data_IF_304728617997
#
_entry.id   IF_304728617997
#
_cell.length_a   1.000
_cell.length_b   1.000
_cell.length_c   1.000
_cell.angle_alpha   90.00
_cell.angle_beta   90.00
_cell.angle_gamma   90.00
#
_symmetry.space_group_name_H-M   'P 1'
#
loop_
_entity.id
_entity.type
_entity.pdbx_description
1 polymer ?
#
# COMPACT_ATOMS: atom_id res chain seq x y z
N UNK A 1 34.35 13.05 -1.37
CA UNK A 1 34.09 11.50 -0.99
C UNK A 1 33.68 12.07 0.17
N UNK A 2 32.52 12.05 1.07
CA UNK A 2 31.97 12.54 2.79
C UNK A 2 31.05 11.56 2.75
N UNK A 3 31.42 10.47 3.37
CA UNK A 3 30.83 9.73 3.99
C UNK A 3 29.59 10.21 5.23
N UNK A 4 28.87 10.77 5.23
CA UNK A 4 27.83 10.91 6.80
C UNK A 4 27.55 9.69 7.02
N UNK A 5 28.72 9.21 8.01
CA UNK A 5 28.26 8.00 8.95
C UNK A 5 27.37 8.94 9.92
N UNK A 6 26.04 7.94 9.64
CA UNK A 6 24.50 8.32 10.76
C UNK A 6 25.51 7.10 11.52
N UNK A 7 25.44 8.20 13.18
CA UNK A 7 25.77 7.99 14.22
C UNK A 7 24.44 6.83 14.59
N UNK A 8 25.48 5.55 15.53
CA UNK A 8 24.74 4.59 15.99
C UNK A 8 23.18 4.86 17.03
N UNK A 9 21.89 4.49 16.40
CA UNK A 9 20.53 4.75 17.50
C UNK A 9 21.31 4.07 18.82
N UNK A 10 20.89 5.06 19.78
CA UNK A 10 21.28 4.76 20.78
C UNK A 10 20.12 3.42 21.51
N UNK A 11 20.82 3.21 22.68
CA UNK A 11 19.68 1.67 23.36
C UNK A 11 18.32 2.08 23.59
N UNK A 12 18.43 3.48 23.94
CA UNK A 12 16.95 4.40 24.50
C UNK A 12 16.09 4.52 23.14
N UNK A 13 16.71 4.55 22.28
CA UNK A 13 15.58 4.52 20.77
C UNK A 13 15.48 3.40 19.92
N UNK A 14 16.52 2.94 20.51
CA UNK A 14 15.88 1.23 19.74
C UNK A 14 15.19 0.71 20.44
N UNK A 15 14.51 0.80 22.00
CA UNK A 15 13.94 0.19 22.83
C UNK A 15 12.65 0.90 22.95
N UNK A 16 12.77 2.31 22.77
CA UNK A 16 11.52 2.93 22.14
C UNK A 16 10.62 2.43 21.13
N UNK A 17 11.76 2.26 19.88
CA UNK A 17 11.05 2.22 18.69
C UNK A 17 10.49 0.69 18.61
N UNK A 18 10.88 -0.44 19.37
CA UNK A 18 10.61 -2.17 19.77
C UNK A 18 9.18 -1.40 20.00
N UNK A 19 8.98 -1.07 21.20
CA UNK A 19 7.98 -1.07 21.82
C UNK A 19 6.56 -0.02 21.03
N UNK A 20 6.66 0.66 19.90
CA UNK A 20 6.39 1.41 19.11
C UNK A 20 5.99 0.63 17.87
N UNK A 21 6.73 0.21 17.75
CA UNK A 21 6.58 -1.43 16.64
C UNK A 21 5.19 -2.46 17.18
N UNK A 22 5.98 -2.86 18.78
CA UNK A 22 4.89 -4.10 19.37
C UNK A 22 3.17 -3.68 19.23
N UNK A 23 3.23 -1.99 19.71
CA UNK A 23 1.77 -1.70 20.28
C UNK A 23 1.30 -1.70 18.37
N UNK A 24 1.75 -1.18 17.56
CA UNK A 24 1.35 -0.82 16.21
C UNK A 24 0.83 -2.62 15.38
N UNK A 25 1.62 -3.23 15.76
CA UNK A 25 1.82 -4.64 15.64
C UNK A 25 0.41 -5.54 16.44
N UNK A 26 -0.14 -5.11 17.33
CA UNK A 26 -1.03 -5.24 18.47
C UNK A 26 -2.37 -4.80 17.42
N UNK A 27 -2.12 -3.44 17.87
CA UNK A 27 -3.49 -2.73 16.65
C UNK A 27 -3.85 -3.30 15.48
N UNK A 28 -2.48 -3.55 14.92
CA UNK A 28 -3.29 -3.83 13.29
C UNK A 28 -3.70 -5.25 13.72
N UNK A 29 -3.76 -6.26 14.61
CA UNK A 29 -4.22 -7.56 14.69
C UNK A 29 -6.04 -7.21 15.30
N UNK A 30 -5.87 -6.15 16.23
CA UNK A 30 -7.12 -5.94 16.81
C UNK A 30 -8.26 -5.14 16.02
N UNK A 31 -7.61 -4.20 15.26
CA UNK A 31 -8.19 -3.62 14.20
C UNK A 31 -8.79 -4.98 13.26
N UNK A 32 -7.91 -5.79 12.49
CA UNK A 32 -8.53 -7.03 11.77
C UNK A 32 -9.67 -7.68 12.34
N UNK A 33 -9.16 -7.94 13.46
CA UNK A 33 -10.91 -8.76 14.23
C UNK A 33 -11.56 -8.22 14.49
N UNK A 34 -11.79 -7.38 14.84
CA UNK A 34 -13.28 -6.49 15.58
C UNK A 34 -13.38 -5.05 14.19
N UNK A 35 -12.84 -4.67 13.46
CA UNK A 35 -12.81 -3.70 12.74
C UNK A 35 -12.32 -2.01 14.27
N UNK A 36 -12.16 -1.05 12.94
CA UNK A 36 -11.44 0.16 13.75
C UNK A 36 -12.91 0.70 14.96
N UNK A 37 -13.99 0.84 14.46
CA UNK A 37 -14.66 1.50 15.34
C UNK A 37 -15.17 0.25 16.59
N UNK A 38 -14.81 -1.01 17.04
CA UNK A 38 -15.01 -1.28 17.72
C UNK A 38 -14.22 -1.57 18.60
N UNK A 39 -13.18 -1.67 17.97
CA UNK A 39 -11.72 -1.65 18.80
C UNK A 39 -11.22 -0.92 19.73
N UNK A 40 -10.93 -0.95 21.07
CA UNK A 40 -10.79 0.15 22.18
C UNK A 40 -9.17 0.07 22.56
N UNK A 41 -8.57 1.05 23.05
CA UNK A 41 -7.24 0.85 23.53
C UNK A 41 -6.99 0.02 24.47
N UNK A 42 -8.05 -0.08 25.61
CA UNK A 42 -7.47 -1.20 26.36
C UNK A 42 -7.16 -2.60 25.67
N UNK A 43 -7.82 -3.44 24.77
CA UNK A 43 -7.67 -4.58 24.11
C UNK A 43 -6.17 -4.44 23.10
N UNK A 44 -6.20 -2.93 22.77
CA UNK A 44 -4.82 -2.87 21.95
C UNK A 44 -3.91 -2.80 23.03
N UNK A 45 -3.47 -2.21 24.27
CA UNK A 45 -2.37 -2.32 25.41
C UNK A 45 -2.82 -3.85 25.99
N UNK A 46 -3.91 -4.25 26.25
CA UNK A 46 -3.95 -5.81 26.51
C UNK A 46 -2.89 -6.62 25.92
N UNK A 47 -3.14 -6.76 24.23
CA UNK A 47 -2.73 -7.06 23.33
C UNK A 47 -1.15 -7.17 23.52
N UNK A 48 -0.60 -5.55 23.39
CA UNK A 48 0.71 -5.24 22.96
C UNK A 48 1.71 -5.80 24.57
N UNK A 49 0.67 -5.99 25.54
CA UNK A 49 1.49 -6.55 26.94
C UNK A 49 2.14 -5.50 27.24
N UNK A 50 1.00 -4.14 27.16
CA UNK A 50 1.38 -2.98 28.11
C UNK A 50 0.38 -1.97 28.99
N UNK A 51 0.49 -1.49 29.67
CA UNK A 51 0.06 -0.53 30.14
C UNK A 51 -1.00 0.74 29.56
N UNK A 52 -2.09 0.86 29.49
CA UNK A 52 -2.83 2.07 28.75
C UNK A 52 -1.90 3.30 28.67
N UNK A 53 -1.55 3.42 30.03
CA UNK A 53 -1.22 4.83 29.86
C UNK A 53 0.29 5.16 28.93
N UNK A 54 0.83 3.81 28.69
CA UNK A 54 2.37 3.67 28.08
C UNK A 54 1.87 4.04 26.37
N UNK A 55 0.92 3.40 25.57
CA UNK A 55 -0.05 3.82 24.76
C UNK A 55 0.13 4.95 24.52
N UNK A 56 -1.09 5.76 25.67
CA UNK A 56 -0.99 7.48 25.57
C UNK A 56 -0.01 8.45 25.57
N UNK A 57 1.03 8.02 25.82
CA UNK A 57 2.49 8.81 25.80
C UNK A 57 3.43 8.22 24.33
N UNK A 58 2.48 7.24 23.19
CA UNK A 58 3.27 7.07 22.22
C UNK A 58 2.42 7.53 21.61
N UNK A 59 1.29 7.70 21.82
CA UNK A 59 0.20 7.86 20.40
C UNK A 59 -1.56 8.92 21.43
N UNK A 60 -0.51 10.22 21.91
CA UNK A 60 -1.44 10.96 22.58
C UNK A 60 -3.05 11.79 22.37
N UNK A 61 -3.13 10.97 20.81
CA UNK A 61 -4.07 11.11 20.43
C UNK A 61 -5.37 9.67 20.71
N UNK A 62 -4.12 9.08 21.28
CA UNK A 62 -5.44 7.59 21.53
C UNK A 62 -5.54 6.65 20.13
N UNK A 63 -6.75 6.27 19.84
CA UNK A 63 -6.99 5.09 18.88
C UNK A 63 -6.72 5.83 17.24
N UNK A 64 -7.16 7.26 16.97
CA UNK A 64 -7.03 8.10 15.99
C UNK A 64 -5.63 8.07 15.81
N UNK A 65 -4.88 8.18 16.71
CA UNK A 65 -3.42 8.21 16.05
C UNK A 65 -2.78 7.22 16.09
N UNK A 66 -2.96 5.71 17.00
CA UNK A 66 -2.83 4.85 16.74
C UNK A 66 -3.00 4.07 14.46
N UNK A 67 -4.59 4.71 14.65
CA UNK A 67 -4.75 4.27 13.04
C UNK A 67 -3.42 5.27 12.17
N UNK A 68 -3.33 6.62 12.39
CA UNK A 68 -2.37 7.41 11.45
C UNK A 68 -1.29 6.35 11.37
N UNK A 69 -0.80 6.20 12.99
CA UNK A 69 0.35 5.60 12.66
C UNK A 69 0.52 3.83 11.56
N UNK A 70 -0.42 3.22 11.82
CA UNK A 70 -0.83 2.12 11.03
C UNK A 70 -1.03 2.24 9.38
N UNK A 71 -1.76 3.15 9.67
CA UNK A 71 -1.55 3.77 8.11
C UNK A 71 -0.32 4.41 7.49
N UNK A 72 0.57 5.03 8.29
CA UNK A 72 2.12 5.66 7.61
C UNK A 72 2.91 4.39 7.46
N UNK A 73 2.76 3.63 8.55
CA UNK A 73 3.57 2.42 8.67
C UNK A 73 3.31 1.28 7.23
N UNK A 74 1.80 1.21 7.02
CA UNK A 74 1.74 0.44 5.48
C UNK A 74 2.23 0.96 4.24
N UNK A 75 1.82 2.50 4.32
CA UNK A 75 1.90 2.98 3.18
C UNK A 75 3.57 3.34 2.73
N UNK A 76 4.53 3.32 3.70
CA UNK A 76 6.17 3.35 4.27
C UNK A 76 5.97 1.50 3.40
N UNK A 77 4.98 0.56 3.97
CA UNK A 77 6.18 -0.82 3.19
C UNK A 77 5.40 -0.67 1.89
N UNK A 78 4.32 -0.51 1.39
CA UNK A 78 4.15 -0.39 0.28
C UNK A 78 4.89 0.38 -0.63
N UNK A 79 5.54 1.82 -0.55
CA UNK A 79 6.35 2.28 -1.44
C UNK A 79 7.64 1.99 -1.16
N UNK A 80 8.08 1.11 -0.39
CA UNK A 80 9.50 0.42 0.24
C UNK A 80 9.06 -0.70 -1.19
N UNK A 81 8.09 -1.43 -1.04
CA UNK A 81 7.83 -2.56 -1.86
C UNK A 81 7.84 -2.13 -3.89
N UNK A 82 7.26 -1.10 -3.85
CA UNK A 82 7.30 -0.29 -5.17
C UNK A 82 8.31 -0.18 -5.46
N UNK A 83 9.68 0.46 -5.01
CA UNK A 83 11.16 0.92 -5.15
C UNK A 83 11.68 -0.13 -5.34
N UNK A 84 11.26 -1.44 -4.17
CA UNK A 84 12.03 -2.94 -4.56
C UNK A 84 11.83 -3.14 -6.40
N UNK A 85 10.70 -3.23 -6.58
CA UNK A 85 10.24 -4.20 -7.45
C UNK A 85 9.49 -3.42 -8.82
N UNK A 86 9.69 -1.92 -8.86
CA UNK A 86 9.63 -1.43 -10.47
C UNK A 86 10.98 -0.89 -10.45
N UNK A 87 11.32 -1.35 -11.87
CA UNK A 87 13.11 -0.97 -12.52
C UNK A 87 12.69 0.39 -12.84
N UNK A 88 13.93 1.80 -12.17
CA UNK A 88 14.04 2.50 -12.76
C UNK A 88 14.68 2.48 -13.99
N UNK A 89 14.89 2.10 -14.46
CA UNK A 89 15.69 1.78 -15.82
C UNK A 89 14.79 1.32 -16.84
N UNK A 90 13.45 1.02 -16.89
CA UNK A 90 12.76 0.07 -17.68
C UNK A 90 12.10 1.40 -18.99
N UNK A 91 12.96 1.60 -19.58
CA UNK A 91 12.61 2.87 -20.63
C UNK A 91 12.20 2.17 -22.21
N UNK A 92 12.09 0.59 -21.88
CA UNK A 92 11.58 0.14 -23.03
C UNK A 92 10.03 -0.47 -23.18
N UNK A 93 9.45 -0.80 -23.99
CA UNK A 93 7.94 -1.40 -23.98
C UNK A 93 7.77 -2.40 -23.26
N UNK A 94 9.24 -3.80 -23.56
CA UNK A 94 8.50 -4.71 -22.97
C UNK A 94 9.29 -4.58 -21.28
N UNK A 95 10.48 -3.86 -21.03
CA UNK A 95 11.30 -3.75 -19.97
C UNK A 95 10.32 -3.05 -18.98
N UNK A 96 9.62 -1.80 -19.25
CA UNK A 96 8.28 -0.83 -19.08
C UNK A 96 7.33 -2.17 -18.53
N UNK A 97 6.82 -2.93 -19.29
CA UNK A 97 5.39 -3.98 -18.95
C UNK A 97 6.14 -5.14 -17.87
N UNK A 98 7.14 -5.89 -18.30
CA UNK A 98 7.94 -6.47 -17.10
C UNK A 98 7.69 -5.74 -15.76
N UNK A 99 8.67 -4.91 -15.72
CA UNK A 99 8.76 -4.05 -14.19
C UNK A 99 7.50 -3.48 -13.49
N UNK A 100 6.56 -3.59 -14.52
CA UNK A 100 5.16 -3.00 -13.95
C UNK A 100 4.48 -4.44 -13.37
N UNK A 101 4.41 -5.66 -14.23
CA UNK A 101 4.49 -7.09 -13.59
C UNK A 101 4.79 -7.74 -12.27
N UNK A 102 6.09 -7.47 -12.04
CA UNK A 102 6.72 -7.66 -11.01
C UNK A 102 6.82 -6.93 -9.87
N UNK A 103 5.95 -5.47 -10.31
CA UNK A 103 5.94 -4.93 -8.58
C UNK A 103 4.00 -5.16 -8.64
N UNK A 104 3.24 -5.45 -9.21
CA UNK A 104 2.19 -6.25 -9.27
C UNK A 104 2.09 -7.51 -8.98
N UNK A 105 2.80 -8.65 -8.99
CA UNK A 105 2.95 -9.88 -8.00
C UNK A 105 3.01 -9.46 -6.60
N UNK A 106 3.99 -8.35 -6.50
CA UNK A 106 4.69 -8.39 -5.20
C UNK A 106 3.74 -7.83 -3.96
N UNK A 107 2.97 -6.73 -5.09
CA UNK A 107 1.58 -6.05 -4.64
C UNK A 107 0.54 -6.75 -4.20
N UNK A 108 0.18 -7.50 -5.12
CA UNK A 108 -0.71 -8.69 -4.57
C UNK A 108 -0.15 -10.15 -3.37
N UNK A 109 0.85 -10.51 -3.81
CA UNK A 109 1.07 -11.10 -2.22
C UNK A 109 1.47 -10.66 -1.24
N UNK A 110 1.39 -9.38 -0.95
CA UNK A 110 1.75 -8.47 -0.22
C UNK A 110 -0.11 -8.17 0.62
N UNK A 111 -0.80 -8.02 -0.24
CA UNK A 111 -2.10 -7.68 -0.29
C UNK A 111 -2.52 -9.47 0.30
N UNK A 112 -2.53 -10.54 -0.48
CA UNK A 112 -3.09 -11.36 0.10
C UNK A 112 -2.58 -12.23 1.73
N UNK A 113 -1.44 -11.84 2.02
CA UNK A 113 -0.62 -11.81 3.08
C UNK A 113 -1.70 -10.69 4.40
N UNK A 114 -2.28 -9.98 3.74
CA UNK A 114 -2.38 -9.07 5.36
C UNK A 114 -4.33 -8.15 4.71
N UNK A 115 -5.04 -9.57 3.97
CA UNK A 115 -6.12 -9.11 3.57
C UNK A 115 -7.12 -8.98 4.73
N UNK A 116 -7.18 -9.00 5.70
CA UNK A 116 -7.70 -8.97 6.82
C UNK A 116 -7.29 -7.62 7.11
N UNK A 117 -6.50 -6.84 7.46
CA UNK A 117 -6.32 -5.50 7.58
C UNK A 117 -6.28 -4.44 6.48
N UNK A 118 -6.28 -5.10 5.08
CA UNK A 118 -6.11 -4.29 3.65
C UNK A 118 -8.02 -3.86 3.68
N UNK A 119 -8.77 -5.28 4.07
CA UNK A 119 -10.18 -4.33 4.22
C UNK A 119 -10.33 -3.37 5.42
N UNK A 120 -10.11 -3.29 6.08
CA UNK A 120 -9.83 -2.07 7.51
C UNK A 120 -9.66 -1.12 7.02
N UNK A 121 -8.37 -0.47 6.36
CA UNK A 121 -7.95 0.35 5.75
C UNK A 121 -8.93 0.25 4.00
N UNK A 122 -9.06 0.06 3.50
CA UNK A 122 -9.96 0.80 2.28
C UNK A 122 -11.14 0.82 2.94
N UNK A 123 -11.91 0.64 4.00
CA UNK A 123 -12.85 0.94 4.65
C UNK A 123 -12.72 2.50 5.36
N UNK A 124 -11.87 2.22 5.98
CA UNK A 124 -11.49 3.73 7.11
C UNK A 124 -10.82 4.84 6.03
N UNK A 125 -10.59 4.48 4.94
CA UNK A 125 -9.58 5.28 4.05
C UNK A 125 -11.04 6.28 3.06
N UNK A 126 -11.53 4.80 2.38
CA UNK A 126 -13.49 5.52 2.41
C UNK A 126 -14.13 6.82 3.25
N UNK A 127 -13.88 6.24 4.38
CA UNK A 127 -14.27 7.05 5.39
C UNK A 127 -13.81 8.08 5.79
N UNK A 128 -12.24 8.26 5.50
CA UNK A 128 -11.96 9.83 5.23
C UNK A 128 -12.21 10.38 4.34
N UNK A 129 -11.76 10.00 3.30
CA UNK A 129 -11.61 10.76 1.68
C UNK A 129 -12.77 11.38 1.80
N UNK A 130 -14.20 11.08 1.86
CA UNK A 130 -15.51 11.27 1.68
C UNK A 130 -16.06 11.95 2.78
N UNK A 131 -15.62 12.12 4.51
CA UNK A 131 -15.51 13.06 5.45
C UNK A 131 -15.57 14.46 5.02
N UNK A 132 -16.35 15.72 6.00
CA UNK A 132 -16.10 16.52 6.10
C UNK A 132 -15.02 17.72 6.22
N UNK A 133 -13.95 16.71 6.84
CA UNK A 133 -12.47 17.06 7.42
C UNK A 133 -11.60 16.71 6.03
N UNK A 134 -10.50 18.31 5.62
CA UNK A 134 -9.91 18.80 4.93
C UNK A 134 -8.75 18.15 4.71
N UNK A 135 -8.18 17.99 5.96
CA UNK A 135 -7.00 17.45 6.86
C UNK A 135 -6.61 15.88 6.59
N UNK A 136 -7.82 15.10 6.86
CA UNK A 136 -7.93 13.40 6.44
C UNK A 136 -7.89 13.34 5.28
N UNK A 137 -8.84 14.14 4.11
CA UNK A 137 -8.18 14.02 2.54
C UNK A 137 -7.01 14.12 1.94
N UNK A 138 -6.73 15.90 2.67
CA UNK A 138 -5.01 16.05 2.34
C UNK A 138 -3.81 14.75 2.99
N UNK A 139 -4.38 14.39 3.89
CA UNK A 139 -3.01 13.11 3.94
C UNK A 139 -3.28 12.18 3.26
N UNK A 140 -4.70 11.36 3.20
CA UNK A 140 -4.42 10.63 2.17
C UNK A 140 -3.90 10.75 0.92
N UNK A 141 -4.51 12.05 -0.08
CA UNK A 141 -3.75 12.73 -0.97
C UNK A 141 -2.63 12.22 -1.08
N UNK A 142 -2.03 13.00 0.15
CA UNK A 142 -0.08 12.60 0.52
C UNK A 142 0.25 11.51 0.23
N UNK A 143 -0.44 10.42 0.80
CA UNK A 143 0.17 9.06 0.72
C UNK A 143 -0.18 8.69 -0.60
N UNK A 144 -1.17 8.97 -1.41
CA UNK A 144 -1.14 8.18 -2.48
C UNK A 144 -0.17 8.98 -4.04
N UNK A 145 -0.22 10.28 -3.30
CA UNK A 145 1.00 10.95 -4.45
C UNK A 145 2.37 10.48 -3.88
N UNK A 146 2.54 9.84 -2.80
CA UNK A 146 3.99 9.36 -2.65
C UNK A 146 4.43 7.61 -3.18
N UNK A 147 2.85 6.98 -3.74
CA UNK A 147 3.06 5.96 -4.82
C UNK A 147 3.45 6.58 -5.94
N UNK A 148 2.50 6.93 -6.57
CA UNK A 148 2.68 8.13 -7.76
C UNK A 148 4.20 8.24 -8.62
N UNK A 149 4.81 9.13 -7.13
CA UNK A 149 5.97 9.65 -7.56
C UNK A 149 6.68 8.49 -7.60
N UNK A 150 6.67 7.31 -6.97
CA UNK A 150 7.44 5.95 -7.45
C UNK A 150 7.82 5.93 -9.02
N UNK A 151 6.86 5.67 -9.55
CA UNK A 151 6.14 5.99 -11.31
C UNK A 151 6.88 6.47 -11.91
N UNK A 152 6.55 8.31 -11.46
CA UNK A 152 6.80 8.98 -12.29
C UNK A 152 8.26 9.27 -12.71
N UNK A 153 9.24 9.23 -12.41
CA UNK A 153 10.33 9.13 -13.17
C UNK A 153 10.54 8.39 -14.16
N UNK A 154 10.32 7.31 -14.25
CA UNK A 154 10.48 5.98 -14.83
C UNK A 154 9.74 5.76 -16.20
N UNK A 155 8.14 6.38 -15.76
CA UNK A 155 7.23 6.76 -17.05
C UNK A 155 7.59 8.35 -17.73
N UNK A 156 8.25 8.73 -17.10
CA UNK A 156 8.89 10.02 -18.01
C UNK A 156 10.10 9.49 -18.84
N UNK A 157 10.45 8.78 -18.64
CA UNK A 157 12.05 8.42 -19.27
C UNK A 157 11.40 7.63 -20.14
N UNK A 158 10.68 6.57 -20.20
CA UNK A 158 9.65 5.72 -20.80
C UNK A 158 9.15 6.27 -21.77
N UNK A 159 8.61 7.67 -21.67
CA UNK A 159 8.21 8.45 -22.82
C UNK A 159 9.29 9.46 -23.34
N UNK A 160 9.82 9.86 -22.80
CA UNK A 160 11.33 10.57 -23.55
C UNK A 160 11.65 9.51 -24.66
N UNK A 161 11.80 8.29 -24.21
CA UNK A 161 12.28 7.22 -25.48
C UNK A 161 11.66 6.86 -26.38
N UNK A 162 10.53 7.19 -26.21
CA UNK A 162 9.05 6.70 -27.31
C UNK A 162 8.37 5.38 -27.02
N UNK A 163 8.86 4.63 -25.62
CA UNK A 163 8.01 3.70 -25.37
C UNK A 163 6.77 3.86 -25.25
N UNK A 164 6.34 4.91 -24.84
CA UNK A 164 4.85 5.20 -24.55
C UNK A 164 4.61 5.94 -25.45
N UNK A 165 3.01 5.82 -25.27
CA UNK A 165 2.51 7.14 -26.23
C UNK A 165 2.54 8.39 -25.86
N UNK A 166 2.36 9.71 -26.50
CA UNK A 166 2.14 10.82 -26.02
C UNK A 166 0.92 11.14 -25.04
N UNK A 167 0.92 11.13 -24.32
CA UNK A 167 -0.64 11.05 -22.94
C UNK A 167 0.49 11.57 -21.60
N UNK A 168 -0.41 12.08 -20.60
CA UNK A 168 -0.05 12.50 -19.44
C UNK A 168 0.31 11.91 -19.00
N UNK A 169 1.47 11.90 -17.93
CA UNK A 169 2.34 10.66 -17.64
C UNK A 169 1.77 10.68 -16.29
N UNK A 170 1.59 11.55 -15.52
CA UNK A 170 0.94 11.61 -14.55
C UNK A 170 -0.76 10.73 -14.75
N UNK A 171 -1.60 10.94 -15.23
CA UNK A 171 -2.55 10.26 -15.30
C UNK A 171 -2.34 8.70 -16.16
N UNK A 172 -1.49 8.34 -16.37
CA UNK A 172 -0.67 6.94 -16.62
C UNK A 172 -0.33 6.52 -15.13
N UNK A 173 0.22 7.12 -14.63
CA UNK A 173 0.60 6.52 -13.08
C UNK A 173 -0.18 6.39 -12.27
N UNK A 174 -1.69 6.91 -12.54
CA UNK A 174 -3.08 7.08 -11.64
C UNK A 174 -3.59 5.88 -12.39
N UNK A 175 -3.77 6.19 -13.89
CA UNK A 175 -4.64 4.52 -14.29
C UNK A 175 -3.80 3.42 -13.92
N UNK A 176 -2.59 3.02 -13.60
CA UNK A 176 -1.72 1.89 -13.25
C UNK A 176 -1.86 2.08 -12.02
N UNK A 177 -2.11 2.25 -10.95
CA UNK A 177 -1.93 2.53 -9.69
C UNK A 177 -3.84 2.31 -9.10
N UNK A 178 -4.57 3.06 -10.09
CA UNK A 178 -6.02 2.87 -9.87
C UNK A 178 -6.55 1.60 -10.02
N UNK A 179 -5.99 0.66 -11.17
CA UNK A 179 -6.52 -0.73 -11.84
C UNK A 179 -6.04 -1.53 -10.50
N UNK A 180 -4.51 -1.28 -9.92
CA UNK A 180 -4.49 -2.41 -9.01
C UNK A 180 -5.48 -2.45 -8.05
N UNK A 181 -5.10 -1.13 -6.86
CA UNK A 181 -6.55 -1.07 -6.38
C UNK A 181 -7.80 -1.46 -6.80
N UNK A 182 -8.21 -1.03 -7.50
CA UNK A 182 -9.36 -1.52 -7.98
C UNK A 182 -9.59 -3.14 -7.96
N UNK A 183 -8.79 -3.97 -8.61
CA UNK A 183 -8.95 -5.08 -8.63
C UNK A 183 -8.70 -5.63 -7.01
N UNK A 184 -7.82 -5.40 -6.74
CA UNK A 184 -7.20 -5.60 -4.92
C UNK A 184 -8.64 -5.11 -4.21
N UNK A 185 -9.79 -4.72 -4.63
CA UNK A 185 -10.29 -4.06 -3.95
C UNK A 185 -12.04 -5.10 -4.33
N UNK A 186 -12.25 -5.35 -5.21
CA UNK A 186 -12.26 -6.24 -5.89
C UNK A 186 -12.59 -7.78 -5.01
N UNK A 187 -11.52 -7.92 -4.90
CA UNK A 187 -11.24 -9.44 -4.84
C UNK A 187 -11.34 -9.53 -3.10
N UNK A 188 -11.25 -8.22 -2.07
CA UNK A 188 -11.48 -7.73 -1.04
C UNK A 188 -13.09 -8.60 -0.50
N UNK A 189 -13.72 -7.84 -1.75
CA UNK A 189 -15.39 -7.93 -1.36
C UNK A 189 -15.92 -9.07 -1.70
N UNK A 190 -15.31 -9.92 -2.52
CA UNK A 190 -15.81 -11.00 -3.20
C UNK A 190 -15.22 -12.09 -2.11
N UNK A 191 -14.01 -12.29 -1.60
CA UNK A 191 -13.58 -12.89 -0.89
C UNK A 191 -14.50 -13.04 0.61
N UNK A 192 -14.65 -11.43 1.19
CA UNK A 192 -15.40 -11.76 2.68
C UNK A 192 -17.03 -11.67 2.59
N UNK A 193 -17.68 -11.78 1.28
CA UNK A 193 -18.97 -12.23 1.09
C UNK A 193 -18.93 -13.77 0.78
N UNK A 194 -18.32 -14.43 -0.07
CA UNK A 194 -18.54 -15.60 -0.08
C UNK A 194 -17.69 -16.77 0.58
N UNK A 195 -16.87 -16.13 1.74
CA UNK A 195 -16.02 -16.75 2.95
C UNK A 195 -15.10 -17.54 2.16
N UNK A 196 -14.77 -16.79 0.84
CA UNK A 196 -13.33 -17.98 -0.15
C UNK A 196 -12.05 -17.01 0.62
N UNK A 197 -11.39 -18.00 0.03
CA UNK A 197 -10.10 -17.55 0.23
C UNK A 197 -9.70 -16.54 -1.22
N UNK A 198 -8.86 -15.80 -1.44
CA UNK A 198 -8.13 -15.14 -2.19
C UNK A 198 -7.68 -15.75 -3.40
N UNK A 199 -6.82 -16.53 -3.24
CA UNK A 199 -6.45 -17.30 -3.98
C UNK A 199 -6.84 -18.25 -4.58
N UNK A 200 -8.30 -19.41 -4.19
CA UNK A 200 -9.44 -19.65 -4.81
C UNK A 200 -9.83 -18.37 -5.94
N UNK A 201 -9.96 -17.50 -5.90
CA UNK A 201 -10.65 -16.60 -6.81
C UNK A 201 -9.80 -15.96 -8.30
N UNK A 202 -8.34 -15.84 -7.91
CA UNK A 202 -7.12 -15.51 -8.74
C UNK A 202 -6.04 -15.88 -7.33
N UNK A 203 -4.25 -15.53 -8.34
CA UNK A 203 -3.28 -16.19 -7.42
C UNK A 203 -2.26 -15.03 -7.89
N UNK A 204 -1.52 -14.40 -6.96
CA UNK A 204 -0.77 -13.15 -7.22
C UNK A 204 -0.43 -12.92 -8.75
N UNK A 205 0.04 -14.27 -9.21
CA UNK A 205 0.47 -14.19 -10.64
C UNK A 205 -0.50 -14.14 -11.64
N UNK A 206 -1.72 -14.91 -11.34
CA UNK A 206 -3.02 -14.49 -12.57
C UNK A 206 -3.59 -13.16 -12.35
N UNK A 207 -3.20 -12.42 -11.22
CA UNK A 207 -3.59 -10.96 -11.06
C UNK A 207 -2.85 -10.30 -11.70
N UNK A 208 -2.05 -9.90 -11.55
CA UNK A 208 -0.32 -9.45 -11.91
C UNK A 208 -0.71 -9.33 -13.36
N UNK A 209 -0.60 -11.11 -14.17
CA UNK A 209 -0.68 -11.03 -15.59
C UNK A 209 -2.21 -10.60 -15.90
N UNK A 210 -3.28 -10.77 -15.40
CA UNK A 210 -4.32 -10.11 -16.35
C UNK A 210 -4.33 -8.69 -16.30
N UNK A 211 -4.16 -8.34 -15.10
CA UNK A 211 -4.17 -6.34 -15.46
C UNK A 211 -3.06 -5.90 -16.30
N UNK A 212 -1.56 -6.42 -16.23
CA UNK A 212 -0.91 -6.27 -16.94
C UNK A 212 -0.68 -6.43 -18.97
N UNK A 213 -1.63 -7.51 -18.92
CA UNK A 213 -2.04 -8.00 -20.54
C UNK A 213 -3.36 -6.82 -20.43
N UNK A 214 -4.64 -6.56 -19.51
CA UNK A 214 -5.25 -5.55 -19.88
C UNK A 214 -4.72 -3.97 -20.32
N UNK A 215 -3.19 -3.92 -19.32
CA UNK A 215 -3.30 -2.05 -19.43
C UNK A 215 -2.12 -1.88 -20.63
N UNK A 216 -1.40 -2.99 -20.78
CA UNK A 216 -0.07 -3.16 -21.69
C UNK A 216 -0.62 -3.59 -23.40
N UNK A 217 -0.98 -4.71 -23.31
CA UNK A 217 -2.07 -5.24 -24.82
C UNK A 217 -2.94 -4.99 -25.17
N UNK A 218 -3.82 -4.71 -24.43
CA UNK A 218 -5.32 -4.15 -24.11
C UNK A 218 -6.65 -5.32 -24.42
N UNK A 219 -7.44 -4.94 -24.50
CA UNK A 219 -8.25 -6.09 -23.97
C UNK A 219 -9.06 -6.90 -25.95
N UNK A 220 -8.62 -6.09 -26.98
CA UNK A 220 -9.13 -6.73 -27.91
C UNK A 220 -7.66 -7.14 -28.52
N UNK A 221 -8.10 -8.27 -29.46
CA UNK A 221 -7.40 -9.27 -29.99
C UNK A 221 -6.60 -8.82 -31.11
N UNK A 222 -5.62 -8.13 -31.43
CA UNK A 222 -5.04 -7.74 -32.96
C UNK A 222 -5.19 -9.02 -33.76
N UNK A 223 -5.58 -8.10 -35.04
CA UNK A 223 -5.76 -9.45 -36.41
C UNK A 223 -4.26 -10.02 -36.48
N UNK A 224 -4.54 -10.95 -36.36
CA UNK A 224 -2.96 -11.78 -37.18
C UNK A 224 -2.78 -11.26 -38.15
N UNK A 225 -1.88 -10.58 -38.87
CA UNK A 225 -0.71 -10.48 -39.78
C UNK A 225 -1.14 -11.27 -40.80
#
# INVERSE_FOLDING_TARGET
MSHSSAAPVSRRERERQARRTAILSAARDVFAEHGYANATIDEIAERAEFGKGTLYNYFEDGKEGILFAVLDDLYDEIVALMEAHFDPDASTPDALRASFRTMAVAGFEYYIERRALFFIVVKECNRMLFSDDPERSQYLMGQYRRMVNVLMPVLQEAKAAGAIRDVPVEAVAHTLLGNLDGLMMHLTLETRWNDQDPTDLMTAEEAADFITTILFDGLLQRPSP
#
